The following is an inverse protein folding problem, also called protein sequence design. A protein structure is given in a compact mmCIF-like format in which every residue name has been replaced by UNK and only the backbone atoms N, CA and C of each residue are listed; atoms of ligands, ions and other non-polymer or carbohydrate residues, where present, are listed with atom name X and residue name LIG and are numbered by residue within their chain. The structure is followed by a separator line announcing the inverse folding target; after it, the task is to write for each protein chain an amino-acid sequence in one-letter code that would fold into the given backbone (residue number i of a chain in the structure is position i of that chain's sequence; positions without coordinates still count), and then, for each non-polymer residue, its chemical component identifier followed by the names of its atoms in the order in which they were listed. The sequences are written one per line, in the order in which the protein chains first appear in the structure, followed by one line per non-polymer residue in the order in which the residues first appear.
data_IF_163037362966
#
_entry.id   IF_163037362966
#
_cell.length_a   1.000
_cell.length_b   1.000
_cell.length_c   1.000
_cell.angle_alpha   90.00
_cell.angle_beta   90.00
_cell.angle_gamma   90.00
#
_symmetry.space_group_name_H-M   'P 1'
#
loop_
_entity.id
_entity.type
_entity.pdbx_description
1 polymer ?
#
# COMPACT_ATOMS: atom_id res chain seq x y z
N UNK A 1 33.58 40.25 24.54
CA UNK A 1 32.15 40.64 23.99
C UNK A 1 31.43 41.54 25.53
N UNK A 2 30.63 42.46 24.96
CA UNK A 2 30.39 43.27 25.75
C UNK A 2 28.93 43.53 25.62
N UNK A 3 28.32 44.51 26.67
CA UNK A 3 26.82 44.78 26.32
C UNK A 3 26.25 45.52 25.13
N UNK A 4 27.19 46.55 24.38
CA UNK A 4 26.93 47.11 23.76
C UNK A 4 27.18 46.35 22.31
N UNK A 5 28.04 45.44 22.14
CA UNK A 5 27.62 44.15 21.02
C UNK A 5 26.66 43.82 20.94
N UNK A 6 26.00 43.00 22.18
CA UNK A 6 25.15 42.75 22.67
C UNK A 6 23.96 43.10 22.13
N UNK A 7 23.58 44.23 22.73
CA UNK A 7 22.50 45.51 21.93
C UNK A 7 22.12 45.38 20.38
N UNK A 8 23.48 45.54 19.53
CA UNK A 8 23.75 45.60 18.25
C UNK A 8 23.51 44.00 17.67
N UNK A 9 23.81 43.27 17.98
CA UNK A 9 23.29 41.41 17.43
C UNK A 9 21.52 41.54 17.76
N UNK A 10 20.90 42.00 19.01
CA UNK A 10 20.04 41.86 19.38
C UNK A 10 19.18 42.52 18.39
N UNK A 11 19.43 43.86 17.72
CA UNK A 11 18.85 44.69 16.86
C UNK A 11 19.32 44.86 15.36
N UNK A 12 20.05 43.55 15.22
CA UNK A 12 20.61 42.95 14.06
C UNK A 12 19.21 42.67 12.85
N UNK A 13 18.84 43.44 11.26
CA UNK A 13 17.72 43.22 11.36
C UNK A 13 18.17 41.59 9.76
N UNK A 14 19.30 41.71 9.50
CA UNK A 14 20.20 41.11 8.21
C UNK A 14 19.82 39.83 8.60
N UNK A 15 19.21 39.08 9.56
CA UNK A 15 19.49 37.76 10.04
C UNK A 15 20.45 37.06 10.82
N UNK A 16 21.32 38.10 10.79
CA UNK A 16 22.95 37.94 11.83
C UNK A 16 22.82 38.04 13.24
N UNK A 17 21.43 38.20 14.02
CA UNK A 17 21.19 38.03 15.04
C UNK A 17 20.83 36.79 15.59
N UNK A 18 20.73 36.84 16.68
CA UNK A 18 20.72 35.87 17.87
C UNK A 18 19.36 35.05 17.51
N UNK A 19 19.30 33.79 17.62
CA UNK A 19 18.38 33.36 16.83
C UNK A 19 17.65 32.62 18.73
N UNK A 20 17.96 32.26 19.19
CA UNK A 20 17.27 32.18 20.75
C UNK A 20 17.78 33.06 22.03
N UNK A 21 16.77 33.08 22.57
CA UNK A 21 17.17 34.11 24.12
C UNK A 21 18.41 33.22 24.81
N UNK A 22 18.78 31.96 25.09
CA UNK A 22 19.58 31.55 25.12
C UNK A 22 20.99 32.35 24.58
N UNK A 23 21.24 32.35 23.36
CA UNK A 23 22.63 33.12 23.06
C UNK A 23 22.75 34.28 23.42
N UNK A 24 21.72 35.14 23.87
CA UNK A 24 21.81 36.49 24.22
C UNK A 24 22.35 36.20 25.86
N UNK A 25 22.00 35.34 26.68
CA UNK A 25 21.99 34.73 27.59
C UNK A 25 23.77 34.39 28.09
N UNK A 26 24.08 33.37 27.26
CA UNK A 26 25.27 32.81 26.82
C UNK A 26 26.27 34.15 26.93
N UNK A 27 25.97 35.34 26.01
CA UNK A 27 27.12 36.11 25.85
C UNK A 27 27.19 37.15 26.85
N UNK A 28 26.11 37.51 27.41
CA UNK A 28 25.54 38.25 29.07
C UNK A 28 26.75 38.02 29.55
N UNK A 29 26.56 36.31 30.18
CA UNK A 29 27.18 35.36 31.06
C UNK A 29 29.06 35.72 30.53
N UNK A 30 29.10 35.81 29.55
CA UNK A 30 30.48 36.08 29.17
C UNK A 30 31.41 36.99 29.05
N UNK A 31 30.35 38.24 29.19
CA UNK A 31 31.03 39.67 29.56
C UNK A 31 31.51 39.69 31.00
N UNK A 32 30.58 38.65 31.89
CA UNK A 32 30.73 38.80 33.38
C UNK A 32 32.06 38.10 33.56
N UNK A 33 32.47 36.67 32.82
CA UNK A 33 33.05 36.00 33.02
C UNK A 33 34.57 36.53 32.32
N UNK A 34 34.47 37.16 31.53
CA UNK A 34 35.96 38.40 30.72
C UNK A 34 36.10 38.68 31.62
N UNK A 35 35.12 39.79 32.52
CA UNK A 35 35.53 40.89 33.36
C UNK A 35 36.20 40.58 34.61
N UNK A 36 35.46 39.07 35.75
CA UNK A 36 35.84 38.48 36.54
C UNK A 36 37.70 37.61 36.01
N UNK A 37 37.83 37.30 34.71
CA UNK A 37 38.90 37.00 33.63
C UNK A 37 39.89 37.74 34.17
N UNK A 38 39.57 38.42 33.39
CA UNK A 38 41.01 40.02 33.07
C UNK A 38 41.19 41.00 34.58
N UNK A 39 40.16 41.14 35.32
CA UNK A 39 41.02 42.02 36.38
C UNK A 39 40.89 40.71 38.14
N UNK A 40 42.11 41.42 38.21
CA UNK A 40 42.47 40.65 40.00
C UNK A 40 41.18 40.12 40.65
N UNK A 41 41.24 39.65 41.75
CA UNK A 41 40.07 39.33 42.97
C UNK A 41 40.11 40.31 43.89
N UNK A 42 39.07 40.82 44.09
CA UNK A 42 38.99 41.84 44.67
C UNK A 42 39.03 43.13 44.57
N UNK A 43 39.54 43.60 43.20
CA UNK A 43 39.37 45.14 42.45
C UNK A 43 38.05 45.20 42.60
N UNK A 44 37.65 46.97 42.21
CA UNK A 44 36.12 46.78 42.10
C UNK A 44 35.61 46.17 41.02
N UNK A 45 36.31 46.52 39.69
CA UNK A 45 35.47 45.90 38.33
C UNK A 45 35.19 44.30 38.56
N UNK A 46 36.04 43.50 39.53
CA UNK A 46 36.35 41.96 39.82
C UNK A 46 34.79 41.67 40.69
N UNK A 47 34.59 42.87 41.91
CA UNK A 47 33.19 42.72 42.61
C UNK A 47 32.03 43.50 41.93
N UNK A 48 32.31 44.31 40.96
CA UNK A 48 31.05 44.38 40.10
C UNK A 48 30.63 43.48 39.08
N UNK A 49 31.51 43.11 38.62
CA UNK A 49 31.36 42.21 37.39
C UNK A 49 30.37 41.00 38.11
N UNK A 50 31.09 40.43 39.45
CA UNK A 50 30.51 39.24 40.57
C UNK A 50 29.12 39.74 40.68
N UNK A 51 28.84 40.71 41.37
CA UNK A 51 27.30 41.11 41.58
C UNK A 51 26.47 41.31 40.55
N UNK A 52 26.65 41.82 39.48
CA UNK A 52 25.89 41.93 38.22
C UNK A 52 25.82 40.55 37.81
N UNK A 53 26.58 39.92 37.88
CA UNK A 53 26.46 38.04 37.52
C UNK A 53 25.64 37.63 38.36
N UNK A 54 25.82 37.67 39.99
CA UNK A 54 24.48 37.05 40.60
C UNK A 54 23.16 37.67 39.91
N UNK A 55 23.07 38.99 40.50
CA UNK A 55 21.77 39.68 39.94
C UNK A 55 21.27 39.51 38.85
N UNK A 56 22.22 39.31 37.79
CA UNK A 56 21.34 38.55 36.25
C UNK A 56 20.67 36.88 36.60
N UNK A 57 21.58 36.14 36.53
CA UNK A 57 21.35 34.78 37.46
C UNK A 57 20.16 34.63 38.19
N UNK A 58 19.95 35.32 39.12
CA UNK A 58 18.21 35.24 39.98
C UNK A 58 17.14 36.16 39.14
N UNK A 59 17.50 36.93 38.27
CA UNK A 59 16.47 37.63 37.39
C UNK A 59 16.04 36.72 36.29
N UNK A 60 17.24 35.63 35.86
CA UNK A 60 16.75 34.80 34.82
C UNK A 60 16.22 33.64 35.20
N UNK A 61 16.48 32.86 36.55
CA UNK A 61 15.56 31.68 37.02
C UNK A 61 14.66 32.22 37.36
N UNK A 62 13.95 33.42 37.93
CA UNK A 62 12.60 33.73 38.41
C UNK A 62 11.73 34.28 37.58
N UNK A 63 12.39 34.78 36.67
CA UNK A 63 11.64 35.46 35.54
C UNK A 63 11.41 35.37 34.37
N UNK A 64 13.01 35.00 33.36
CA UNK A 64 12.68 34.87 31.88
C UNK A 64 12.77 33.29 31.97
N UNK A 65 13.68 32.78 32.62
CA UNK A 65 14.07 31.12 32.03
C UNK A 65 12.63 30.36 31.91
N UNK A 66 11.47 30.65 33.29
CA UNK A 66 10.27 29.82 32.49
C UNK A 66 9.84 30.16 31.22
N UNK A 67 9.66 31.49 30.99
CA UNK A 67 9.10 32.37 29.99
C UNK A 67 9.55 31.65 28.57
N UNK A 68 11.07 31.68 28.59
CA UNK A 68 11.65 31.10 27.54
C UNK A 68 11.31 29.26 27.41
N UNK A 69 11.70 28.58 28.48
CA UNK A 69 10.58 27.23 28.26
C UNK A 69 9.77 27.09 27.74
N UNK A 70 8.34 28.17 28.32
CA UNK A 70 7.35 28.08 27.80
C UNK A 70 7.53 28.35 26.13
N UNK A 71 7.67 29.46 25.79
CA UNK A 71 7.92 29.91 24.18
C UNK A 71 8.31 28.36 23.63
N UNK A 72 9.64 28.06 23.71
CA UNK A 72 10.55 27.08 23.07
C UNK A 72 9.44 25.82 23.10
N UNK A 73 8.87 25.70 24.15
CA UNK A 73 8.01 24.56 24.12
C UNK A 73 7.02 24.35 23.30
N UNK A 74 5.68 26.13 23.78
CA UNK A 74 4.98 26.60 22.04
C UNK A 74 5.48 26.96 20.45
N UNK A 75 6.28 26.91 20.54
CA UNK A 75 6.99 26.69 19.06
C UNK A 75 7.51 25.72 18.66
N UNK A 76 8.09 24.59 18.90
CA UNK A 76 7.95 23.20 19.23
C UNK A 76 6.75 22.53 19.02
N UNK A 77 5.99 22.77 19.55
CA UNK A 77 4.47 22.04 19.53
C UNK A 77 3.38 23.09 18.10
N UNK A 78 4.00 24.04 17.96
CA UNK A 78 3.76 24.83 16.65
C UNK A 78 4.39 23.97 14.95
N UNK A 79 5.67 23.45 15.39
CA UNK A 79 6.79 22.92 14.47
C UNK A 79 5.68 21.97 13.91
N UNK A 80 5.65 21.18 15.10
CA UNK A 80 4.50 19.20 14.90
C UNK A 80 3.53 19.69 14.60
N UNK A 81 2.73 20.63 14.51
CA UNK A 81 1.27 20.90 14.01
C UNK A 81 1.51 21.01 12.89
N UNK A 82 2.61 21.82 12.26
CA UNK A 82 2.71 22.08 10.88
C UNK A 82 2.91 21.15 10.09
N UNK A 83 4.37 20.09 10.66
CA UNK A 83 4.59 18.73 10.23
C UNK A 83 3.38 17.75 9.46
N UNK A 84 2.55 17.56 10.94
CA UNK A 84 1.69 16.75 10.84
C UNK A 84 0.64 17.49 10.05
N UNK A 85 -0.13 18.45 9.97
CA UNK A 85 -0.50 18.84 8.51
C UNK A 85 -0.23 18.59 7.44
N UNK A 86 1.70 18.87 6.99
CA UNK A 86 2.31 18.88 5.79
C UNK A 86 2.00 17.04 5.91
N UNK A 87 1.94 16.17 6.87
CA UNK A 87 2.22 14.51 6.40
C UNK A 87 0.51 14.43 5.82
N UNK A 88 -0.09 14.79 6.53
CA UNK A 88 -1.78 14.85 6.18
C UNK A 88 -2.19 14.93 4.86
N UNK A 89 -1.71 16.56 4.24
CA UNK A 89 -1.79 16.67 2.95
C UNK A 89 -1.13 16.33 1.87
N UNK A 90 -0.04 15.61 2.36
CA UNK A 90 0.92 14.28 1.32
C UNK A 90 -0.42 12.87 1.18
N UNK A 91 -0.80 12.67 2.17
CA UNK A 91 -1.61 11.19 2.39
C UNK A 91 -3.03 11.74 2.19
N UNK A 92 -3.37 13.15 1.93
CA UNK A 92 -4.86 12.78 1.54
C UNK A 92 -4.24 13.10 -0.32
N UNK A 93 -3.26 13.35 -0.96
CA UNK A 93 -3.18 13.30 -2.39
C UNK A 93 -2.59 12.07 -2.45
N UNK A 94 -2.28 11.29 -1.94
CA UNK A 94 -1.53 9.76 -2.35
C UNK A 94 -3.13 9.29 -2.80
N UNK A 95 -3.80 9.35 -1.63
CA UNK A 95 -5.15 8.59 -1.73
C UNK A 95 -5.95 8.67 -2.78
N UNK A 96 -6.40 9.86 -3.11
CA UNK A 96 -6.95 10.77 -4.65
C UNK A 96 -6.32 10.16 -5.62
N UNK A 97 -5.08 10.11 -5.74
CA UNK A 97 -4.30 9.29 -6.66
C UNK A 97 -4.70 7.90 -6.99
N UNK A 98 -4.87 7.09 -5.58
CA UNK A 98 -5.37 5.67 -5.83
C UNK A 98 -6.69 5.89 -6.10
N UNK A 99 -7.41 6.23 -5.75
CA UNK A 99 -9.02 6.44 -6.14
C UNK A 99 -9.19 6.71 -7.27
N UNK A 100 -8.54 7.80 -7.94
CA UNK A 100 -8.14 8.31 -9.24
C UNK A 100 -7.83 7.12 -9.99
N UNK A 101 -6.85 5.87 -10.18
CA UNK A 101 -6.37 5.15 -10.63
C UNK A 101 -7.00 3.86 -10.25
N UNK A 102 -7.70 3.22 -9.54
CA UNK A 102 -8.83 2.37 -9.41
C UNK A 102 -10.62 3.04 -10.53
N UNK A 103 -10.92 4.41 -10.33
CA UNK A 103 -11.59 4.50 -11.09
C UNK A 103 -11.28 3.99 -12.82
N UNK A 104 -9.90 4.63 -13.68
CA UNK A 104 -9.10 4.10 -14.31
C UNK A 104 -9.71 2.70 -14.44
N UNK A 105 -9.22 2.09 -14.25
CA UNK A 105 -9.66 0.18 -13.95
C UNK A 105 -10.71 -0.25 -13.91
N UNK A 106 -11.82 0.44 -13.36
CA UNK A 106 -12.99 -0.04 -13.38
C UNK A 106 -13.41 0.42 -14.95
N UNK A 107 -13.53 2.11 -15.30
CA UNK A 107 -14.11 2.33 -16.96
C UNK A 107 -12.99 1.50 -17.55
N UNK A 108 -11.66 1.01 -17.42
CA UNK A 108 -11.23 0.10 -18.93
C UNK A 108 -12.17 -1.31 -18.95
N UNK A 109 -12.33 -2.03 -17.30
CA UNK A 109 -12.94 -3.31 -17.44
C UNK A 109 -14.45 -3.02 -17.62
N UNK A 110 -15.40 -1.90 -17.78
CA UNK A 110 -16.52 -1.50 -18.29
C UNK A 110 -16.47 -1.67 -19.94
N UNK A 111 -15.60 -1.00 -20.50
CA UNK A 111 -15.09 -1.21 -22.04
C UNK A 111 -14.47 -2.33 -22.31
N UNK A 112 -13.95 -3.74 -22.06
CA UNK A 112 -13.93 -4.77 -21.97
C UNK A 112 -14.98 -5.72 -22.03
N UNK A 113 -16.14 -5.26 -20.99
CA UNK A 113 -17.52 -6.04 -20.90
C UNK A 113 -18.30 -5.30 -21.89
N UNK A 114 -17.96 -4.59 -22.05
CA UNK A 114 -18.83 -4.04 -23.75
C UNK A 114 -18.11 -4.49 -24.88
N UNK A 115 -16.87 -4.73 -24.94
CA UNK A 115 -16.56 -5.28 -26.14
C UNK A 115 -16.53 -6.79 -26.48
N UNK A 116 -16.27 -7.92 -25.08
CA UNK A 116 -17.14 -8.65 -25.28
C UNK A 116 -18.14 -9.28 -25.67
N UNK A 117 -19.28 -8.63 -25.07
CA UNK A 117 -20.51 -8.28 -25.41
C UNK A 117 -21.05 -8.23 -26.92
N UNK A 118 -20.41 -7.38 -27.54
CA UNK A 118 -20.18 -7.23 -28.71
C UNK A 118 -19.62 -8.30 -29.53
N UNK A 119 -18.70 -8.88 -29.56
CA UNK A 119 -18.23 -9.76 -30.13
C UNK A 119 -18.61 -11.00 -29.50
N UNK A 120 -19.37 -11.19 -28.78
CA UNK A 120 -20.40 -12.64 -28.35
C UNK A 120 -21.73 -12.34 -29.32
N UNK A 121 -21.88 -11.20 -29.67
CA UNK A 121 -23.19 -10.55 -30.64
C UNK A 121 -23.03 -11.56 -32.15
N UNK A 122 -21.90 -10.57 -31.96
CA UNK A 122 -21.26 -11.48 -33.90
C UNK A 122 -20.87 -12.23 -33.68
N UNK A 123 -20.26 -13.34 -32.76
CA UNK A 123 -20.20 -14.87 -32.98
C UNK A 123 -21.33 -15.75 -32.87
N UNK A 124 -22.44 -15.15 -32.36
CA UNK A 124 -23.89 -15.86 -32.07
C UNK A 124 -24.73 -16.36 -33.35
N UNK A 125 -24.55 -15.35 -34.52
CA UNK A 125 -25.12 -15.67 -35.81
C UNK A 125 -24.04 -16.80 -36.90
N UNK A 126 -22.44 -16.64 -36.14
CA UNK A 126 -21.85 -17.73 -36.89
C UNK A 126 -21.58 -18.60 -35.70
N UNK A 127 -22.29 -19.05 -35.46
CA UNK A 127 -22.95 -20.76 -34.30
C UNK A 127 -23.88 -21.57 -35.69
N UNK A 128 -23.40 -22.21 -36.17
CA UNK A 128 -23.81 -23.27 -37.44
C UNK A 128 -24.71 -24.13 -36.39
N UNK A 129 -26.36 -24.08 -36.82
CA UNK A 129 -27.23 -24.71 -36.38
C UNK A 129 -26.75 -26.26 -35.78
N UNK A 130 -26.89 -26.95 -34.71
CA UNK A 130 -26.61 -28.53 -34.55
C UNK A 130 -27.44 -29.21 -35.54
N UNK A 131 -27.12 -30.35 -36.11
CA UNK A 131 -28.24 -31.11 -36.86
C UNK A 131 -28.57 -32.07 -35.64
N UNK A 132 -29.84 -32.47 -36.14
CA UNK A 132 -30.97 -33.68 -35.25
C UNK A 132 -29.93 -34.66 -34.94
N UNK A 133 -28.97 -35.36 -35.75
CA UNK A 133 -28.26 -36.30 -35.65
C UNK A 133 -26.88 -36.14 -34.49
N UNK A 134 -26.22 -34.84 -34.47
CA UNK A 134 -25.79 -33.98 -33.24
C UNK A 134 -26.44 -33.57 -32.18
N UNK A 135 -27.57 -33.51 -32.02
CA UNK A 135 -28.41 -33.31 -30.82
C UNK A 135 -28.79 -34.81 -30.19
N UNK A 136 -28.63 -35.42 -30.91
CA UNK A 136 -29.25 -37.04 -30.48
C UNK A 136 -27.70 -37.20 -29.64
N UNK A 137 -26.44 -37.21 -30.19
CA UNK A 137 -24.98 -37.50 -29.94
C UNK A 137 -25.34 -36.98 -29.16
N UNK A 138 -25.04 -35.63 -28.67
CA UNK A 138 -25.29 -35.16 -27.30
C UNK A 138 -25.85 -35.28 -25.89
N UNK A 139 -26.90 -35.81 -26.53
CA UNK A 139 -28.15 -36.54 -25.30
C UNK A 139 -27.58 -37.79 -24.96
N UNK A 140 -27.02 -38.25 -25.83
CA UNK A 140 -26.44 -39.76 -25.17
C UNK A 140 -25.37 -39.46 -24.63
N UNK A 141 -24.16 -38.61 -25.22
CA UNK A 141 -22.81 -38.30 -24.22
C UNK A 141 -23.06 -37.81 -22.56
N UNK A 142 -24.21 -36.93 -22.58
CA UNK A 142 -24.67 -36.62 -21.55
C UNK A 142 -25.39 -37.82 -20.49
N UNK A 143 -25.86 -38.74 -21.09
CA UNK A 143 -26.27 -39.80 -19.95
C UNK A 143 -25.31 -40.66 -19.41
N UNK A 144 -24.06 -40.94 -20.21
CA UNK A 144 -22.26 -41.23 -19.74
C UNK A 144 -21.78 -40.40 -18.40
N UNK A 145 -21.99 -39.35 -18.60
CA UNK A 145 -20.97 -38.19 -17.48
C UNK A 145 -21.29 -38.60 -16.41
N UNK A 146 -20.40 -38.69 -15.62
CA UNK A 146 -20.06 -38.77 -13.89
C UNK A 146 -21.36 -37.65 -13.40
N UNK A 147 -21.61 -37.98 -12.12
CA UNK A 147 -22.73 -37.03 -11.35
C UNK A 147 -22.27 -35.67 -11.55
N UNK A 148 -21.25 -35.41 -10.73
CA UNK A 148 -20.26 -34.13 -11.20
C UNK A 148 -20.35 -33.37 -12.09
N UNK A 149 -20.12 -33.98 -13.54
CA UNK A 149 -20.02 -33.53 -15.03
C UNK A 149 -21.40 -32.54 -15.35
N UNK A 150 -22.27 -33.49 -14.88
CA UNK A 150 -23.33 -33.87 -15.35
C UNK A 150 -24.28 -32.22 -14.65
N UNK A 151 -24.10 -32.39 -13.25
CA UNK A 151 -24.43 -31.35 -12.70
C UNK A 151 -23.91 -29.70 -13.16
N UNK A 152 -22.34 -29.91 -13.85
CA UNK A 152 -21.83 -28.97 -13.96
C UNK A 152 -22.21 -28.58 -15.45
N UNK A 153 -22.65 -29.29 -16.14
CA UNK A 153 -23.14 -29.52 -17.40
C UNK A 153 -25.15 -28.26 -17.48
N UNK A 154 -25.66 -29.01 -16.33
CA UNK A 154 -26.76 -28.94 -16.28
C UNK A 154 -27.12 -26.92 -16.27
N UNK A 155 -26.13 -27.09 -15.02
CA UNK A 155 -25.85 -25.29 -14.61
C UNK A 155 -25.43 -24.35 -15.75
N UNK A 156 -24.78 -24.88 -17.07
CA UNK A 156 -24.26 -24.57 -18.14
C UNK A 156 -25.95 -24.16 -18.76
N UNK A 157 -26.89 -24.81 -18.92
CA UNK A 157 -27.86 -24.16 -19.57
C UNK A 157 -28.69 -23.31 -18.69
N UNK A 158 -28.76 -23.55 -17.09
CA UNK A 158 -29.36 -22.68 -16.14
C UNK A 158 -28.84 -21.35 -16.56
N UNK A 159 -27.91 -21.03 -16.76
CA UNK A 159 -27.15 -19.64 -16.62
C UNK A 159 -27.79 -18.87 -18.19
N UNK A 160 -28.14 -19.52 -19.20
CA UNK A 160 -28.94 -18.74 -20.14
C UNK A 160 -30.38 -19.07 -20.67
N UNK A 161 -30.98 -19.83 -19.40
CA UNK A 161 -32.62 -19.76 -19.09
C UNK A 161 -32.90 -20.00 -18.08
N UNK A 162 -33.46 -18.34 -17.32
CA UNK A 162 -33.72 -18.37 -16.28
C UNK A 162 -34.93 -19.29 -15.53
N UNK A 163 -35.58 -19.84 -16.60
CA UNK A 163 -37.04 -20.29 -16.52
C UNK A 163 -36.56 -22.18 -16.04
N UNK A 164 -35.70 -22.39 -16.03
CA UNK A 164 -35.39 -23.74 -16.00
C UNK A 164 -34.64 -24.06 -14.32
N UNK A 165 -35.37 -25.09 -14.50
CA UNK A 165 -35.54 -25.93 -12.63
C UNK A 165 -34.44 -26.78 -12.39
N UNK A 166 -32.93 -26.10 -12.13
CA UNK A 166 -31.89 -26.85 -12.21
C UNK A 166 -31.79 -27.76 -10.71
N UNK A 167 -32.40 -27.85 -9.90
CA UNK A 167 -32.81 -27.71 -8.73
C UNK A 167 -33.83 -28.96 -8.15
N UNK A 168 -34.08 -29.92 -9.33
CA UNK A 168 -34.99 -31.01 -8.78
C UNK A 168 -34.22 -32.45 -8.53
N UNK A 169 -34.49 -33.41 -7.89
CA UNK A 169 -34.05 -34.90 -8.33
C UNK A 169 -33.77 -35.33 -9.50
N UNK A 170 -35.09 -34.95 -10.31
CA UNK A 170 -34.87 -35.51 -11.71
C UNK A 170 -35.47 -33.71 -12.65
N UNK A 171 -34.13 -33.68 -13.49
CA UNK A 171 -34.02 -32.40 -14.25
C UNK A 171 -34.35 -33.32 -15.86
N UNK A 172 -35.53 -32.73 -16.45
CA UNK A 172 -35.59 -33.14 -17.94
C UNK A 172 -35.12 -31.62 -18.57
N UNK A 173 -34.35 -32.06 -19.77
CA UNK A 173 -33.43 -31.76 -20.62
C UNK A 173 -33.97 -31.79 -22.01
N UNK A 174 -34.78 -30.95 -21.96
CA UNK A 174 -35.12 -30.57 -23.67
C UNK A 174 -33.80 -30.27 -24.61
N UNK A 175 -33.23 -30.84 -24.92
CA UNK A 175 -32.13 -30.35 -25.87
C UNK A 175 -32.74 -29.86 -27.78
N UNK A 176 -33.94 -29.87 -27.53
CA UNK A 176 -34.51 -28.91 -28.93
C UNK A 176 -34.91 -27.96 -28.88
N UNK A 177 -35.23 -27.62 -27.47
CA UNK A 177 -35.90 -26.26 -27.12
C UNK A 177 -34.55 -25.50 -26.58
N UNK A 178 -33.44 -25.88 -26.33
CA UNK A 178 -32.39 -25.49 -26.17
C UNK A 178 -31.99 -24.02 -27.33
N UNK A 179 -31.47 -23.02 -26.94
CA UNK A 179 -30.98 -22.38 -28.46
C UNK A 179 -29.12 -22.98 -29.10
N UNK A 180 -28.81 -22.17 -30.23
CA UNK A 180 -27.47 -22.52 -30.74
C UNK A 180 -26.41 -22.47 -30.03
N UNK A 181 -26.27 -21.67 -29.23
CA UNK A 181 -24.66 -20.95 -27.88
C UNK A 181 -25.02 -21.77 -27.11
N UNK A 182 -26.06 -22.49 -26.50
CA UNK A 182 -25.97 -23.62 -25.26
C UNK A 182 -25.42 -24.61 -25.64
N UNK A 183 -26.26 -25.12 -26.62
CA UNK A 183 -25.93 -26.36 -27.02
C UNK A 183 -24.38 -26.46 -28.00
N UNK A 184 -23.92 -25.70 -28.60
CA UNK A 184 -22.15 -26.01 -28.78
C UNK A 184 -21.61 -25.87 -27.40
N UNK A 185 -22.05 -25.21 -26.39
CA UNK A 185 -21.17 -24.77 -25.45
C UNK A 185 -21.49 -26.40 -24.28
N UNK A 186 -22.48 -26.83 -24.46
CA UNK A 186 -22.33 -28.37 -23.89
C UNK A 186 -21.69 -29.08 -24.62
N UNK A 187 -21.96 -29.28 -25.69
CA UNK A 187 -21.59 -29.91 -26.55
C UNK A 187 -19.36 -30.21 -26.70
N UNK A 188 -18.98 -28.82 -26.37
CA UNK A 188 -17.71 -28.31 -26.29
C UNK A 188 -17.04 -29.32 -24.63
N UNK A 189 -17.95 -28.70 -23.76
CA UNK A 189 -17.88 -29.20 -22.48
C UNK A 189 -17.89 -30.69 -22.57
N UNK A 190 -18.89 -31.14 -23.15
CA UNK A 190 -19.00 -33.08 -22.81
C UNK A 190 -17.66 -33.38 -23.70
N UNK A 191 -17.28 -32.80 -24.51
CA UNK A 191 -16.05 -32.95 -25.66
C UNK A 191 -14.81 -33.26 -24.65
N UNK A 192 -14.65 -32.31 -23.98
CA UNK A 192 -13.44 -31.84 -23.24
C UNK A 192 -13.87 -32.90 -22.47
N UNK A 193 -14.36 -32.97 -21.46
CA UNK A 193 -14.86 -33.81 -20.48
C UNK A 193 -14.38 -36.01 -21.33
N UNK A 194 -14.98 -36.14 -22.07
CA UNK A 194 -14.82 -37.48 -22.76
C UNK A 194 -13.29 -37.54 -23.43
N UNK A 195 -12.53 -36.47 -23.46
CA UNK A 195 -11.05 -36.77 -23.77
C UNK A 195 -10.44 -36.97 -22.63
N UNK A 196 -10.52 -36.41 -21.52
CA UNK A 196 -9.79 -36.17 -20.37
C UNK A 196 -10.06 -38.11 -19.23
N UNK A 197 -11.26 -38.07 -19.47
CA UNK A 197 -11.59 -39.60 -19.41
C UNK A 197 -10.98 -40.82 -20.26
N UNK A 198 -10.86 -40.35 -21.44
CA UNK A 198 -9.98 -41.48 -22.01
C UNK A 198 -8.46 -41.44 -21.73
N UNK A 199 -8.38 -39.92 -21.92
CA UNK A 199 -6.53 -39.59 -21.46
C UNK A 199 -6.37 -40.32 -19.80
N UNK A 200 -7.53 -40.32 -18.69
CA UNK A 200 -7.13 -41.11 -17.57
C UNK A 200 -7.04 -42.48 -18.02
N UNK A 201 -7.97 -43.20 -18.65
CA UNK A 201 -7.92 -44.32 -19.23
C UNK A 201 -6.21 -44.87 -19.75
N UNK A 202 -5.63 -44.06 -20.92
CA UNK A 202 -4.91 -44.21 -21.81
C UNK A 202 -3.48 -44.35 -20.65
N UNK A 203 -3.65 -43.29 -19.28
CA UNK A 203 -2.03 -43.30 -18.71
C UNK A 203 -2.02 -44.10 -17.41
N UNK A 204 -2.59 -45.27 -17.36
CA UNK A 204 -2.32 -46.45 -16.41
C UNK A 204 -1.58 -47.40 -16.52
N UNK A 205 -1.12 -47.39 -17.61
CA UNK A 205 0.59 -48.10 -17.82
C UNK A 205 1.72 -47.16 -18.31
N UNK A 206 2.62 -46.58 -17.51
CA UNK A 206 3.30 -46.66 -17.15
C UNK A 206 4.30 -45.66 -16.21
N UNK A 207 4.67 -46.38 -14.94
CA UNK A 207 4.85 -46.26 -13.84
C UNK A 207 6.20 -45.69 -14.18
N UNK A 208 6.58 -44.04 -13.32
CA UNK A 208 7.38 -43.17 -13.40
C UNK A 208 7.53 -42.34 -12.16
N UNK A 209 7.65 -42.66 -11.00
CA UNK A 209 8.12 -41.83 -9.51
C UNK A 209 9.00 -40.96 -10.39
N UNK A 210 8.67 -39.46 -9.81
CA UNK A 210 9.70 -38.53 -9.85
C UNK A 210 8.79 -37.53 -8.35
N UNK A 211 9.56 -37.14 -7.56
CA UNK A 211 10.16 -36.49 -6.28
C UNK A 211 8.80 -35.41 -6.42
N UNK A 212 8.19 -35.08 -5.60
CA UNK A 212 7.68 -33.19 -4.95
C UNK A 212 8.65 -32.61 -4.22
N UNK A 213 9.28 -31.68 -4.94
CA UNK A 213 9.79 -30.59 -4.65
C UNK A 213 8.59 -29.37 -4.19
N UNK A 214 9.37 -29.60 -2.98
CA UNK A 214 7.77 -28.18 -2.10
C UNK A 214 8.59 -26.82 -2.44
N UNK A 215 7.20 -26.49 -1.56
CA UNK A 215 7.41 -25.14 -1.56
C UNK A 215 8.00 -23.70 -1.13
N UNK A 216 8.12 -22.58 -1.89
CA UNK A 216 9.30 -21.91 -1.18
C UNK A 216 8.22 -20.39 -0.91
N UNK A 217 8.04 -20.17 0.49
CA UNK A 217 7.77 -19.42 1.22
C UNK A 217 9.22 -19.08 2.43
N UNK A 218 9.32 -17.71 2.36
CA UNK A 218 10.06 -16.88 2.71
C UNK A 218 11.54 -16.63 2.17
N UNK A 219 11.53 -14.93 2.07
CA UNK A 219 12.01 -14.24 1.57
C UNK A 219 12.21 -13.22 2.77
N UNK A 220 13.09 -13.21 3.83
CA UNK A 220 12.96 -12.32 4.46
C UNK A 220 14.74 -12.25 5.14
N UNK A 221 15.04 -10.79 4.30
CA UNK A 221 16.84 -10.61 4.75
C UNK A 221 17.50 -10.61 5.96
N UNK A 222 18.32 -10.22 5.87
CA UNK A 222 19.68 -9.75 6.73
C UNK A 222 20.75 -9.99 6.40
N UNK A 223 21.67 -8.87 7.16
CA UNK A 223 22.96 -8.70 6.26
C UNK A 223 24.61 -9.46 6.68
N UNK A 224 25.19 -9.71 6.13
CA UNK A 224 26.31 -9.90 5.79
C UNK A 224 27.66 -9.06 6.23
N UNK A 225 27.97 -9.53 7.57
CA UNK A 225 29.13 -8.86 8.31
C UNK A 225 30.39 -9.74 7.15
N UNK A 226 30.89 -8.63 6.62
CA UNK A 226 32.71 -8.90 6.14
C UNK A 226 33.54 -8.62 6.96
N UNK A 227 34.32 -9.65 7.63
CA UNK A 227 35.47 -10.05 8.27
C UNK A 227 36.84 -10.32 7.01
N UNK A 228 37.57 -9.07 6.67
CA UNK A 228 38.82 -9.11 5.49
C UNK A 228 39.70 -9.73 6.83
N UNK A 229 40.97 -10.87 6.36
CA UNK A 229 41.66 -11.24 7.41
C UNK A 229 43.08 -10.75 6.39
N UNK A 230 44.12 -10.58 7.37
CA UNK A 230 45.41 -9.66 7.37
C UNK A 230 46.27 -10.95 6.72
N UNK A 231 47.06 -10.31 6.01
CA UNK A 231 48.68 -11.59 5.99
C UNK A 231 48.93 -12.08 4.92
N UNK A 232 50.42 -12.20 4.76
CA UNK A 232 51.59 -11.94 4.75
C UNK A 232 51.94 -10.75 4.34
#
# INVERSE_FOLDING_TARGET
MDLGTIRNRMEAKDGTGYRHVQEICDDVRLVFSNAMTYNHEGTDVHLMAKTLSEKFEDKWKTSLEPKVIEEDAKRRQEEKEVHMRDLETIQLAEEAALEKHANDLNNQLDELYSQLEVLRQEVAPQCRMMTTEEKRQLGQSLSHLSPEDLSKAIQLIAQKNPDFKASGEEVEVDIDAQDASTLWRLQHFVRAVMVSQNKSIGSRTFGGNVKRVGSVSDVVGKPRKRGRKTSP
#
